data_IF_662995113591
#
_entry.id   IF_662995113591
#
_cell.length_a   1.000
_cell.length_b   1.000
_cell.length_c   1.000
_cell.angle_alpha   90.00
_cell.angle_beta   90.00
_cell.angle_gamma   90.00
#
_symmetry.space_group_name_H-M   'P 1'
#
loop_
_entity.id
_entity.type
_entity.pdbx_description
1 polymer ?
#
# COMPACT_ATOMS: atom_id res chain seq x y z
N UNK A 1 3.53 14.69 32.60
CA UNK A 1 4.04 15.23 30.87
C UNK A 1 3.52 13.61 30.08
N UNK A 2 3.57 13.87 28.78
CA UNK A 2 2.63 12.67 27.74
C UNK A 2 4.07 11.72 27.44
N UNK A 3 5.26 11.68 27.63
CA UNK A 3 6.02 10.71 27.65
C UNK A 3 6.89 10.39 28.85
N UNK A 4 6.75 11.45 30.26
CA UNK A 4 6.93 10.39 31.37
C UNK A 4 6.74 9.45 31.89
N UNK A 5 7.45 8.31 32.88
CA UNK A 5 6.79 6.64 32.61
C UNK A 5 5.80 6.52 33.06
N UNK A 6 4.70 7.19 33.29
CA UNK A 6 3.43 6.92 34.39
C UNK A 6 2.66 6.86 33.69
N UNK A 7 2.12 6.93 32.38
CA UNK A 7 1.29 5.61 31.56
C UNK A 7 1.11 5.46 30.53
N UNK A 8 1.76 6.31 29.51
CA UNK A 8 1.91 5.88 27.82
C UNK A 8 2.74 6.39 27.50
N UNK A 9 4.21 5.73 26.66
CA UNK A 9 4.48 6.11 25.77
C UNK A 9 4.23 5.90 24.36
N UNK A 10 4.68 6.99 23.46
CA UNK A 10 4.41 6.59 22.28
C UNK A 10 4.31 5.53 22.13
N UNK A 11 3.52 5.38 21.03
CA UNK A 11 3.23 3.48 20.63
C UNK A 11 3.48 3.15 18.97
N UNK A 12 3.50 2.02 18.75
CA UNK A 12 3.74 1.22 17.22
C UNK A 12 4.82 2.50 16.42
N UNK A 13 6.18 2.63 17.23
CA UNK A 13 7.30 3.09 16.70
C UNK A 13 6.82 4.88 16.90
N UNK A 14 6.15 5.62 17.35
CA UNK A 14 6.22 7.11 17.55
C UNK A 14 7.33 7.91 18.33
N UNK A 15 7.93 8.93 17.87
CA UNK A 15 9.20 9.65 18.72
C UNK A 15 8.65 10.39 19.58
N UNK A 16 8.75 10.79 20.54
CA UNK A 16 8.47 11.93 21.46
C UNK A 16 9.25 13.40 21.24
N UNK A 17 8.01 14.11 21.37
CA UNK A 17 8.87 15.62 20.79
C UNK A 17 8.99 16.38 21.99
N UNK A 18 9.82 16.81 22.45
CA UNK A 18 10.09 17.75 23.51
C UNK A 18 9.11 17.03 25.24
N UNK A 19 9.32 15.89 25.75
CA UNK A 19 8.68 15.03 26.06
C UNK A 19 6.84 15.30 26.44
N UNK A 20 6.32 15.89 25.23
CA UNK A 20 5.02 16.55 25.42
C UNK A 20 4.39 15.90 24.77
N UNK A 21 4.78 15.45 23.40
CA UNK A 21 3.98 15.16 22.29
C UNK A 21 4.59 14.12 21.12
N UNK A 22 3.74 12.92 21.05
CA UNK A 22 3.64 11.80 19.92
C UNK A 22 4.39 11.95 18.75
N UNK A 23 4.83 12.07 17.45
CA UNK A 23 5.23 11.91 16.04
C UNK A 23 4.87 10.77 15.64
N UNK A 24 3.71 10.56 15.21
CA UNK A 24 3.52 9.30 14.68
C UNK A 24 3.89 8.92 12.98
N UNK A 25 4.58 7.79 12.98
CA UNK A 25 4.69 7.51 11.81
C UNK A 25 3.23 7.08 10.40
N UNK A 26 3.39 7.12 9.41
CA UNK A 26 2.24 7.23 8.36
C UNK A 26 1.55 6.32 8.94
N UNK A 27 1.58 5.38 9.27
CA UNK A 27 0.98 4.03 9.13
C UNK A 27 -0.37 4.32 10.51
N UNK A 28 0.05 4.85 11.71
CA UNK A 28 -0.68 5.46 12.84
C UNK A 28 -0.70 7.06 13.37
N UNK A 29 -1.55 6.96 14.48
CA UNK A 29 -2.71 8.21 14.68
C UNK A 29 -2.76 8.03 15.97
N UNK A 30 -3.61 9.35 16.32
CA UNK A 30 -4.20 9.31 18.10
C UNK A 30 -2.82 9.78 18.78
N UNK A 31 -3.25 10.29 19.89
CA UNK A 31 -2.52 10.74 20.80
C UNK A 31 -0.88 10.30 20.97
N UNK A 32 -1.24 9.02 21.00
CA UNK A 32 -0.43 7.92 21.36
C UNK A 32 0.21 7.21 20.48
N UNK A 33 -0.47 7.73 19.29
CA UNK A 33 -0.57 6.40 18.03
C UNK A 33 -0.73 5.00 18.34
N UNK A 34 -1.88 4.81 18.77
CA UNK A 34 -2.51 3.62 19.12
C UNK A 34 -3.52 3.56 18.10
N UNK A 35 -3.68 4.49 17.54
CA UNK A 35 -4.64 3.68 15.93
C UNK A 35 -4.28 3.65 14.84
N UNK A 36 -4.64 2.73 14.14
CA UNK A 36 -4.10 2.57 12.69
C UNK A 36 -4.69 4.02 11.82
N UNK A 37 -3.80 4.41 11.32
CA UNK A 37 -4.12 5.93 10.44
C UNK A 37 -5.14 5.04 8.84
N UNK A 38 -4.53 3.60 8.65
CA UNK A 38 -5.70 3.70 7.46
C UNK A 38 -6.74 3.13 7.97
N UNK A 39 -7.86 3.73 8.11
CA UNK A 39 -9.38 3.68 7.93
C UNK A 39 -9.73 3.21 6.72
N UNK A 40 -10.00 1.67 6.00
CA UNK A 40 -10.58 1.40 4.91
C UNK A 40 -9.97 1.41 3.74
N UNK A 41 -8.83 1.04 3.19
CA UNK A 41 -8.30 0.38 2.35
C UNK A 41 -7.85 1.62 0.83
N UNK A 42 -7.34 2.75 1.29
CA UNK A 42 -6.64 3.93 0.31
C UNK A 42 -5.53 3.41 0.95
N UNK A 43 -3.90 2.66 0.60
CA UNK A 43 -2.69 3.16 0.94
C UNK A 43 -2.38 4.51 1.76
N UNK A 44 -2.11 3.95 3.26
CA UNK A 44 -1.00 4.63 3.74
C UNK A 44 0.38 4.92 3.86
N UNK A 45 0.45 3.87 3.08
CA UNK A 45 2.37 3.60 2.44
C UNK A 45 2.13 4.65 1.03
N UNK A 46 3.21 5.96 1.49
CA UNK A 46 3.70 6.50 0.18
C UNK A 46 4.74 5.60 -0.57
N UNK A 47 4.84 4.68 -0.42
CA UNK A 47 4.69 3.41 -1.63
C UNK A 47 3.84 3.56 -2.45
N UNK A 48 4.73 3.89 -4.08
CA UNK A 48 3.87 4.18 -5.13
C UNK A 48 3.26 2.73 -5.02
N UNK A 49 2.05 2.25 -5.05
CA UNK A 49 1.61 0.93 -4.88
C UNK A 49 2.23 0.47 -6.18
N UNK A 50 3.26 -0.95 -6.43
CA UNK A 50 3.59 -1.58 -7.69
C UNK A 50 2.39 -1.63 -8.66
N UNK A 51 2.87 -0.55 -9.37
CA UNK A 51 1.87 -0.70 -10.80
C UNK A 51 2.63 -2.02 -11.63
N UNK A 52 1.59 -3.10 -11.16
CA UNK A 52 1.43 -4.29 -12.45
C UNK A 52 2.06 -3.81 -13.57
N UNK A 53 2.57 -3.92 -13.90
CA UNK A 53 3.21 -3.50 -15.67
C UNK A 53 2.22 -4.04 -16.09
N UNK A 54 1.26 -3.05 -16.82
CA UNK A 54 -0.17 -3.44 -17.88
C UNK A 54 0.60 -3.92 -19.05
N UNK A 55 1.68 -3.32 -19.16
CA UNK A 55 2.08 -3.97 -20.78
C UNK A 55 2.29 -4.90 -20.74
N UNK A 56 2.86 -6.14 -19.97
CA UNK A 56 3.26 -7.95 -20.07
C UNK A 56 2.04 -8.42 -20.96
N UNK A 57 0.91 -7.90 -19.73
CA UNK A 57 -0.56 -8.49 -19.58
C UNK A 57 -1.16 -8.15 -21.22
N UNK A 58 -1.15 -6.81 -21.34
CA UNK A 58 -1.79 -6.58 -23.06
C UNK A 58 -0.69 -7.20 -23.66
N UNK A 59 0.54 -7.36 -23.77
CA UNK A 59 0.98 -8.28 -25.33
C UNK A 59 1.30 -9.29 -24.77
N UNK A 60 0.41 -10.44 -23.42
CA UNK A 60 0.03 -11.64 -24.03
C UNK A 60 -1.19 -11.55 -24.35
N UNK A 61 -2.07 -11.29 -23.86
CA UNK A 61 -3.46 -10.86 -24.61
C UNK A 61 -3.36 -10.80 -26.06
N UNK A 62 -2.65 -9.80 -26.54
CA UNK A 62 -2.92 -9.63 -28.10
C UNK A 62 -1.79 -11.02 -29.16
N UNK A 63 -1.00 -11.32 -27.94
CA UNK A 63 -0.51 -12.54 -28.77
C UNK A 63 -0.98 -13.95 -28.82
N UNK A 64 -2.01 -14.00 -27.80
CA UNK A 64 -2.94 -15.19 -27.74
C UNK A 64 -4.28 -14.48 -28.72
N UNK A 65 -4.88 -13.53 -28.62
CA UNK A 65 -6.02 -13.30 -29.90
C UNK A 65 -5.44 -13.71 -31.73
N UNK A 66 -3.90 -12.96 -31.65
CA UNK A 66 -3.38 -13.33 -32.60
C UNK A 66 -3.08 -14.84 -33.26
N UNK A 67 -2.51 -15.98 -32.21
CA UNK A 67 -2.63 -17.14 -32.49
C UNK A 67 -3.97 -18.07 -32.19
N UNK A 68 -4.91 -17.53 -31.69
CA UNK A 68 -6.37 -18.04 -31.95
C UNK A 68 -6.76 -17.68 -33.76
N UNK A 69 -7.19 -16.58 -34.07
CA UNK A 69 -7.04 -15.69 -35.72
C UNK A 69 -6.13 -16.48 -36.31
N UNK A 70 -5.52 -17.07 -36.33
CA UNK A 70 -4.37 -18.05 -37.31
C UNK A 70 -5.20 -19.33 -36.86
N UNK A 71 -5.27 -20.11 -36.00
CA UNK A 71 -5.90 -21.17 -35.85
C UNK A 71 -7.20 -21.57 -36.83
N UNK A 72 -7.97 -20.02 -36.12
CA UNK A 72 -9.57 -20.06 -36.91
C UNK A 72 -9.04 -20.29 -38.56
N UNK A 73 -8.74 -19.23 -38.93
CA UNK A 73 -8.02 -19.43 -40.22
C UNK A 73 -7.80 -20.70 -41.20
N UNK A 74 -6.73 -21.12 -40.91
CA UNK A 74 -6.33 -22.63 -40.78
C UNK A 74 -7.55 -23.85 -40.31
N UNK A 75 -8.37 -23.68 -39.89
CA UNK A 75 -9.47 -24.70 -39.70
C UNK A 75 -10.81 -23.93 -40.34
N UNK A 76 -10.82 -23.39 -41.28
CA UNK A 76 -11.49 -23.05 -42.67
C UNK A 76 -10.91 -23.24 -43.73
N UNK A 77 -10.08 -23.66 -44.02
CA UNK A 77 -9.19 -24.40 -45.21
C UNK A 77 -9.64 -25.96 -45.48
#
# INVERSE_FOLDING_TARGET
NMCDEELLLCQNGGTCYQSQRCVCPPEFKGVLCQQPGCEGGQDCSGAPAPRLPAVPLLICGLLAHRLLLSLATFASH
#
